data_IF_562623427484
#
_entry.id   IF_562623427484
#
_cell.length_a   1.000
_cell.length_b   1.000
_cell.length_c   1.000
_cell.angle_alpha   90.00
_cell.angle_beta   90.00
_cell.angle_gamma   90.00
#
_symmetry.space_group_name_H-M   'P 1'
#
loop_
_entity.id
_entity.type
_entity.pdbx_description
1 polymer ?
#
# COMPACT_ATOMS: atom_id res chain seq x y z
N UNK A 1 8.92 2.51 -2.14
CA UNK A 1 7.17 2.54 -1.91
C UNK A 1 7.09 4.19 -2.29
N UNK A 2 5.88 4.23 -3.21
CA UNK A 2 5.19 5.90 -2.95
C UNK A 2 4.07 5.71 -2.76
N UNK A 3 3.24 6.85 -1.92
CA UNK A 3 1.90 6.76 -1.83
C UNK A 3 1.35 8.36 -2.92
N UNK A 4 -0.12 8.00 -3.12
CA UNK A 4 -0.62 9.00 -3.56
C UNK A 4 -0.55 10.08 -2.59
N UNK A 5 -0.78 11.40 -2.76
CA UNK A 5 -0.55 12.82 -1.69
C UNK A 5 -2.28 12.39 -0.58
N UNK A 6 -3.28 12.39 -0.93
CA UNK A 6 -4.53 11.81 -0.28
C UNK A 6 -4.06 10.52 1.23
N UNK A 7 -2.87 9.54 0.61
CA UNK A 7 -2.92 8.74 1.94
C UNK A 7 -1.53 8.91 3.23
N UNK A 8 -0.74 9.63 1.97
CA UNK A 8 0.46 9.87 3.11
C UNK A 8 0.00 10.33 4.76
N UNK A 9 -1.10 11.43 4.76
CA UNK A 9 -1.35 11.99 6.40
C UNK A 9 -2.01 11.02 7.28
N UNK A 10 -3.00 9.97 6.74
CA UNK A 10 -3.36 8.60 7.12
C UNK A 10 -2.62 7.84 7.38
N UNK A 11 -1.55 7.74 6.38
CA UNK A 11 -0.52 6.55 6.94
C UNK A 11 0.45 7.65 8.30
N UNK A 12 0.86 8.63 8.40
CA UNK A 12 1.63 9.60 9.38
C UNK A 12 0.64 9.11 10.68
N UNK A 13 -0.79 9.07 10.72
CA UNK A 13 -1.74 9.09 11.91
C UNK A 13 -1.39 7.55 12.29
N UNK A 14 -1.17 6.25 11.36
CA UNK A 14 -1.16 5.41 11.47
C UNK A 14 -2.72 4.25 11.23
N UNK A 15 -3.77 5.48 10.75
CA UNK A 15 -4.96 5.08 10.10
C UNK A 15 -4.75 4.15 9.35
N UNK A 16 -3.80 4.42 8.11
CA UNK A 16 -3.66 3.46 6.95
C UNK A 16 -2.29 2.13 7.50
N UNK A 17 -2.27 0.81 7.71
CA UNK A 17 -1.16 0.41 8.01
C UNK A 17 -0.92 -0.81 6.51
N UNK A 18 -1.92 -0.64 5.82
CA UNK A 18 -1.95 -1.42 4.63
C UNK A 18 -2.13 -1.16 2.89
N UNK A 19 -1.06 -1.38 1.90
CA UNK A 19 -1.67 -1.18 0.39
C UNK A 19 -1.61 -2.59 -0.27
N UNK A 20 -2.48 -1.94 -1.25
CA UNK A 20 -2.44 -2.95 -2.42
C UNK A 20 -1.91 -2.72 -3.32
N UNK A 21 -0.72 -3.07 -4.10
CA UNK A 21 -0.11 -2.94 -5.49
C UNK A 21 0.13 -4.23 -6.35
N UNK A 22 -0.24 -3.94 -8.02
CA UNK A 22 -0.50 -4.20 -8.67
C UNK A 22 1.01 -4.42 -9.87
N UNK A 23 1.62 -5.15 -9.78
CA UNK A 23 2.96 -5.09 -10.27
C UNK A 23 3.08 -6.33 -10.91
N UNK A 24 4.38 -6.11 -12.21
CA UNK A 24 5.02 -7.83 -12.61
C UNK A 24 6.10 -8.37 -11.63
N UNK A 25 6.20 -8.42 -10.48
CA UNK A 25 7.22 -8.90 -9.60
C UNK A 25 7.09 -7.58 -8.73
N UNK A 26 7.44 -8.21 -7.17
CA UNK A 26 7.35 -7.82 -6.05
C UNK A 26 8.97 -6.28 -6.22
N UNK A 27 8.06 -5.27 -5.82
CA UNK A 27 9.44 -3.93 -5.79
C UNK A 27 9.86 -3.13 -4.39
N UNK A 28 9.72 -4.37 -3.57
CA UNK A 28 9.61 -4.06 -2.00
C UNK A 28 10.18 -5.24 -1.19
N UNK A 29 10.77 -4.92 -0.14
CA UNK A 29 11.33 -6.08 0.24
C UNK A 29 11.23 -5.51 2.00
N UNK A 30 10.38 -7.01 3.10
CA UNK A 30 9.84 -7.01 3.97
C UNK A 30 11.76 -6.60 5.12
N UNK A 31 11.26 -5.54 6.22
CA UNK A 31 12.30 -4.79 7.15
C UNK A 31 12.72 -3.81 6.32
N UNK A 32 12.83 -3.83 5.00
CA UNK A 32 13.25 -2.49 4.47
C UNK A 32 12.38 -1.36 4.36
N UNK A 33 13.05 -0.04 5.02
CA UNK A 33 12.63 1.44 5.20
C UNK A 33 12.33 2.09 3.62
N UNK A 34 11.57 2.93 3.25
CA UNK A 34 10.95 3.31 1.92
C UNK A 34 11.02 5.13 2.46
N UNK A 35 11.57 6.09 1.70
CA UNK A 35 11.42 7.52 2.47
C UNK A 35 9.63 8.05 2.01
N UNK A 36 9.41 8.38 2.67
CA UNK A 36 7.98 9.46 2.62
C UNK A 36 8.35 10.71 3.51
N UNK A 37 7.35 11.53 2.96
CA UNK A 37 7.35 12.91 3.28
C UNK A 37 7.18 12.77 5.24
N UNK A 38 8.16 13.40 5.35
CA UNK A 38 8.12 13.10 7.22
C UNK A 38 8.69 11.82 7.98
N UNK A 39 9.00 11.10 7.53
CA UNK A 39 10.05 9.89 8.27
C UNK A 39 9.94 8.81 6.73
N UNK A 40 9.62 7.59 7.05
CA UNK A 40 9.71 6.33 6.34
C UNK A 40 8.93 5.30 6.47
N UNK A 41 8.32 4.16 5.49
CA UNK A 41 7.51 3.21 5.77
C UNK A 41 8.39 1.81 5.41
N UNK A 42 8.21 1.29 6.94
CA UNK A 42 9.02 -0.01 7.14
C UNK A 42 7.96 -0.88 6.57
N UNK A 43 8.36 -2.08 5.62
CA UNK A 43 7.54 -3.18 5.23
C UNK A 43 7.51 -4.41 6.05
N UNK A 44 6.89 -4.37 6.93
CA UNK A 44 6.35 -5.72 7.62
C UNK A 44 6.03 -7.04 6.98
N UNK A 45 4.89 -7.01 6.19
CA UNK A 45 4.39 -8.05 5.18
C UNK A 45 3.87 -7.84 3.87
N UNK A 46 4.78 -8.76 2.77
CA UNK A 46 4.30 -8.70 1.83
C UNK A 46 3.44 -10.00 1.26
N UNK A 47 2.43 -10.52 1.06
CA UNK A 47 1.69 -11.36 0.76
C UNK A 47 1.00 -11.04 -1.44
N UNK A 48 1.35 -12.14 -1.75
CA UNK A 48 0.23 -12.55 -2.94
C UNK A 48 -0.61 -12.69 -2.90
N UNK A 49 -1.96 -11.88 -3.50
CA UNK A 49 -3.13 -12.28 -3.42
C UNK A 49 -3.89 -12.37 -4.73
N UNK A 50 -4.97 -12.43 -4.74
CA UNK A 50 -6.09 -12.63 -6.11
C UNK A 50 -6.86 -11.71 -5.92
N UNK A 51 -6.98 -10.82 -7.67
CA UNK A 51 -8.40 -9.91 -7.34
C UNK A 51 -9.39 -9.81 -6.64
N UNK A 52 -9.65 -11.34 -6.38
CA UNK A 52 -11.02 -11.45 -5.84
C UNK A 52 -10.66 -11.11 -4.49
N UNK A 53 -9.65 -11.27 -3.73
CA UNK A 53 -9.49 -11.05 -2.28
C UNK A 53 -9.43 -9.26 -2.04
N UNK A 54 -9.29 -9.34 -2.88
CA UNK A 54 -9.81 -6.96 -2.69
C UNK A 54 -11.28 -6.78 -2.13
N UNK A 55 -11.48 -7.01 -0.70
CA UNK A 55 -12.82 -6.77 -0.33
C UNK A 55 -13.18 -5.15 -0.12
N UNK A 56 -14.27 -5.06 -0.53
CA UNK A 56 -14.93 -3.63 -0.07
C UNK A 56 -13.90 -3.31 1.82
N UNK A 57 -13.56 -4.18 2.61
CA UNK A 57 -13.38 -3.87 3.52
C UNK A 57 -11.69 -3.74 3.92
N UNK A 58 -11.13 -4.47 3.00
CA UNK A 58 -9.61 -4.22 2.14
C UNK A 58 -9.25 -2.68 1.72
N UNK A 59 -10.31 -2.36 0.98
CA UNK A 59 -10.39 -1.02 0.44
C UNK A 59 -10.48 -0.34 1.22
N UNK A 60 -11.17 -0.08 2.16
CA UNK A 60 -11.24 1.28 3.33
C UNK A 60 -9.85 1.12 4.16
N UNK A 61 -9.45 0.01 4.52
CA UNK A 61 -8.64 -0.46 5.52
C UNK A 61 -7.11 0.34 5.08
N UNK A 62 -7.19 -0.07 3.68
CA UNK A 62 -5.69 0.59 2.50
C UNK A 62 -6.30 2.05 2.50
N UNK A 63 -7.23 2.98 2.68
CA UNK A 63 -7.47 4.15 2.48
C UNK A 63 -8.11 4.56 0.92
N UNK A 64 -9.08 3.72 0.64
CA UNK A 64 -9.97 4.19 -0.49
C UNK A 64 -11.42 4.31 -0.49
N UNK A 65 -12.23 4.86 -1.09
CA UNK A 65 -13.27 4.22 -0.73
C UNK A 65 -14.00 3.08 -0.72
N UNK A 66 -13.94 2.07 -1.66
CA UNK A 66 -13.88 1.42 -2.42
C UNK A 66 -13.22 0.43 -3.56
N UNK A 67 -13.54 -0.75 -3.65
CA UNK A 67 -12.45 -1.67 -4.23
C UNK A 67 -12.53 -0.58 -5.80
N UNK A 68 -13.59 -0.08 -6.35
CA UNK A 68 -12.99 0.64 -7.96
C UNK A 68 -11.92 2.09 -8.03
N UNK A 69 -12.23 2.60 -6.62
CA UNK A 69 -11.45 3.76 -6.37
C UNK A 69 -10.06 3.54 -6.00
N UNK A 70 -9.99 1.93 -5.39
CA UNK A 70 -8.53 1.35 -5.09
C UNK A 70 -8.11 0.67 -6.34
N UNK A 71 -8.61 0.14 -7.27
CA UNK A 71 -8.13 -0.18 -8.61
C UNK A 71 -7.75 0.34 -9.63
N UNK A 72 -8.67 1.74 -9.42
CA UNK A 72 -8.50 3.49 -10.24
C UNK A 72 -6.77 3.49 -10.08
N UNK A 73 -6.27 3.40 -8.54
CA UNK A 73 -5.10 3.99 -8.23
C UNK A 73 -4.27 2.78 -8.32
N UNK A 74 -4.31 1.56 -8.49
CA UNK A 74 -3.58 0.25 -8.12
C UNK A 74 -3.14 -0.25 -9.24
N UNK A 75 -4.05 -0.18 -10.86
CA UNK A 75 -4.12 -0.73 -11.55
C UNK A 75 -3.05 0.36 -13.03
N UNK A 76 -2.18 0.59 -13.00
CA UNK A 76 -1.40 1.40 -13.96
C UNK A 76 0.24 0.71 -14.50
N UNK A 77 -0.10 0.60 -15.72
CA UNK A 77 0.88 -0.26 -16.54
C UNK A 77 0.52 -2.01 -16.71
N UNK A 78 1.37 -2.81 -17.22
CA UNK A 78 1.22 -4.22 -17.53
C UNK A 78 1.42 -5.21 -16.20
N UNK A 79 1.43 -4.53 -15.18
CA UNK A 79 1.63 -5.62 -13.81
C UNK A 79 0.24 -6.30 -13.67
N UNK A 80 0.14 -7.57 -13.27
CA UNK A 80 -1.18 -8.40 -12.77
C UNK A 80 -1.07 -8.99 -11.86
N UNK A 81 0.32 -9.68 -11.37
CA UNK A 81 0.21 -9.88 -9.82
C UNK A 81 -0.06 -8.89 -8.81
N UNK A 82 -0.95 -9.06 -7.84
CA UNK A 82 -1.26 -8.35 -7.07
C UNK A 82 -0.36 -8.94 -5.66
N UNK A 83 -0.47 -7.64 -4.80
CA UNK A 83 0.67 -7.79 -3.31
C UNK A 83 -0.15 -7.03 -2.45
N UNK A 84 -0.45 -7.73 -1.72
CA UNK A 84 -0.91 -6.79 -0.23
C UNK A 84 0.54 -6.36 1.04
N UNK A 85 0.55 -5.30 0.96
CA UNK A 85 1.88 -5.09 1.84
C UNK A 85 1.69 -4.27 3.03
N UNK A 86 1.80 -5.03 3.86
CA UNK A 86 1.41 -4.62 5.30
C UNK A 86 2.72 -3.51 5.77
N UNK A 87 2.36 -2.55 6.84
CA UNK A 87 3.94 -1.81 6.47
C UNK A 87 3.52 -0.70 8.11
N UNK A 88 4.56 -0.02 8.69
CA UNK A 88 4.59 0.81 9.25
C UNK A 88 5.16 2.22 9.08
N UNK A 89 4.57 3.51 9.67
CA UNK A 89 5.29 4.71 9.60
C UNK A 89 5.70 4.87 10.90
N UNK A 90 7.11 5.63 10.42
CA UNK A 90 8.44 5.65 11.01
C UNK A 90 8.63 6.97 10.98
N UNK A 91 8.32 8.23 11.72
CA UNK A 91 8.73 9.83 11.93
C UNK A 91 10.48 9.72 11.53
N UNK A 92 10.71 10.66 10.65
CA UNK A 92 12.31 11.55 11.15
C UNK A 92 11.74 11.75 12.58
N UNK A 93 13.66 11.57 13.02
CA UNK A 93 14.11 12.18 13.94
C UNK A 93 14.31 13.96 13.59
#
# INVERSE_FOLDING_TARGET
>A
MMFTKRLREPIRRGEIDCTVRIWQSARVKVGNRYAMEGGAVEVLRIRQIELADITPALARRSGFAGVVDLLKVAKHGPGQAVYLIDFRFHPAE
#
